data_IF_425134244666
#
_entry.id   IF_425134244666
#
_cell.length_a   1.000
_cell.length_b   1.000
_cell.length_c   1.000
_cell.angle_alpha   90.00
_cell.angle_beta   90.00
_cell.angle_gamma   90.00
#
_symmetry.space_group_name_H-M   'P 1'
#
loop_
_entity.id
_entity.type
_entity.pdbx_description
1 polymer ?
#
# COMPACT_ATOMS: atom_id res chain seq x y z
N UNK A 1 -61.24 -9.90 54.72
CA UNK A 1 -59.76 -9.49 54.39
C UNK A 1 -59.39 -10.58 53.11
N UNK A 2 -58.99 -10.72 52.18
CA UNK A 2 -59.00 -11.82 51.24
C UNK A 2 -57.22 -11.85 50.42
N UNK A 3 -56.35 -12.55 50.86
CA UNK A 3 -55.48 -12.41 50.33
C UNK A 3 -55.08 -13.61 49.43
N UNK A 4 -54.92 -13.51 47.95
CA UNK A 4 -54.94 -13.94 47.19
C UNK A 4 -53.81 -14.86 46.56
N UNK A 5 -53.29 -16.12 46.47
CA UNK A 5 -52.70 -17.23 46.48
C UNK A 5 -51.86 -17.00 44.97
N UNK A 6 -50.62 -16.76 44.91
CA UNK A 6 -49.61 -17.43 43.87
C UNK A 6 -49.74 -18.19 43.51
N UNK A 7 -50.23 -19.19 42.36
CA UNK A 7 -49.68 -20.28 41.80
C UNK A 7 -48.51 -19.86 41.17
N UNK A 8 -47.49 -20.82 41.61
CA UNK A 8 -46.18 -21.22 40.62
C UNK A 8 -46.23 -21.97 39.83
N UNK A 9 -46.38 -21.49 38.61
CA UNK A 9 -45.75 -21.96 36.89
C UNK A 9 -44.13 -22.51 37.25
N UNK A 10 -43.87 -23.82 37.42
CA UNK A 10 -42.72 -24.28 37.60
C UNK A 10 -42.99 -24.89 35.86
N UNK A 11 -42.43 -24.09 34.73
CA UNK A 11 -42.10 -24.80 33.56
C UNK A 11 -40.58 -25.25 33.90
N UNK A 12 -40.71 -26.60 33.75
CA UNK A 12 -39.33 -27.47 33.56
C UNK A 12 -39.20 -27.82 32.14
N UNK A 13 -37.35 -26.89 32.13
CA UNK A 13 -37.49 -26.97 30.40
C UNK A 13 -36.73 -28.22 30.45
N UNK A 14 -37.58 -28.89 29.65
CA UNK A 14 -37.18 -30.41 29.35
C UNK A 14 -35.80 -30.36 28.04
N UNK A 15 -34.88 -30.88 29.10
CA UNK A 15 -33.40 -30.59 28.19
C UNK A 15 -34.00 -31.95 27.01
N UNK A 16 -34.18 -32.03 25.68
CA UNK A 16 -34.16 -33.17 25.13
C UNK A 16 -32.85 -33.70 25.03
N UNK A 17 -33.09 -34.91 25.70
CA UNK A 17 -31.96 -35.93 25.62
C UNK A 17 -31.34 -36.50 24.19
N UNK A 18 -30.48 -35.99 23.33
CA UNK A 18 -30.10 -36.60 21.93
C UNK A 18 -29.92 -38.29 22.55
N UNK A 19 -30.32 -39.24 22.22
CA UNK A 19 -29.76 -40.47 22.41
C UNK A 19 -28.63 -40.87 21.72
N UNK A 20 -27.94 -40.83 22.98
CA UNK A 20 -26.45 -40.86 22.19
C UNK A 20 -26.34 -43.13 21.78
N UNK A 21 -26.68 -43.73 20.85
CA UNK A 21 -26.83 -44.76 20.59
C UNK A 21 -25.14 -45.62 21.00
N UNK A 22 -25.05 -46.08 21.81
CA UNK A 22 -23.48 -46.83 22.62
C UNK A 22 -23.17 -47.56 21.92
N UNK A 23 -23.42 -47.76 20.49
CA UNK A 23 -23.12 -48.82 19.11
C UNK A 23 -22.07 -47.70 18.65
N UNK A 24 -20.86 -48.00 18.68
CA UNK A 24 -20.11 -47.27 17.52
C UNK A 24 -19.94 -47.47 16.06
N UNK A 25 -21.27 -47.31 15.66
CA UNK A 25 -21.80 -47.15 14.33
C UNK A 25 -21.87 -46.07 13.68
N UNK A 26 -20.73 -45.37 13.15
CA UNK A 26 -20.26 -43.91 12.35
C UNK A 26 -21.40 -44.60 11.10
N UNK A 27 -22.52 -43.48 11.22
CA UNK A 27 -23.15 -44.40 9.63
C UNK A 27 -22.48 -44.00 8.46
N UNK A 28 -22.97 -44.98 8.28
CA UNK A 28 -22.30 -45.26 7.03
C UNK A 28 -22.33 -44.27 6.12
N UNK A 29 -21.74 -43.75 5.30
CA UNK A 29 -22.10 -42.64 4.44
C UNK A 29 -22.64 -43.00 2.85
N UNK A 30 -23.93 -43.46 2.56
CA UNK A 30 -24.58 -44.11 1.77
C UNK A 30 -23.92 -43.46 0.16
N UNK A 31 -23.67 -44.43 -0.73
CA UNK A 31 -23.06 -44.27 -1.97
C UNK A 31 -23.53 -42.84 -2.81
N UNK A 32 -25.31 -42.38 -2.26
CA UNK A 32 -25.08 -41.26 -2.99
C UNK A 32 -24.86 -39.89 -2.37
N UNK A 33 -24.69 -39.84 -0.91
CA UNK A 33 -24.07 -38.78 -0.24
C UNK A 33 -22.71 -38.99 -0.41
N UNK A 34 -22.04 -39.71 -0.65
CA UNK A 34 -20.71 -39.59 -1.02
C UNK A 34 -20.16 -39.34 -2.56
N UNK A 35 -20.90 -39.38 -3.34
CA UNK A 35 -20.90 -38.60 -4.52
C UNK A 35 -21.57 -37.45 -4.30
N UNK A 36 -22.62 -36.88 -3.74
CA UNK A 36 -22.84 -35.36 -3.48
C UNK A 36 -21.52 -34.77 -3.06
N UNK A 37 -20.96 -35.28 -2.23
CA UNK A 37 -19.82 -34.96 -1.23
C UNK A 37 -18.76 -34.87 -1.72
N UNK A 38 -18.25 -35.65 -3.21
CA UNK A 38 -17.23 -35.57 -3.94
C UNK A 38 -17.84 -34.55 -5.41
N UNK A 39 -18.54 -34.36 -5.53
CA UNK A 39 -19.21 -33.16 -6.86
C UNK A 39 -19.08 -32.27 -6.14
N UNK A 40 -19.91 -32.05 -5.20
CA UNK A 40 -19.80 -30.31 -4.47
C UNK A 40 -18.75 -30.14 -4.34
N UNK A 41 -17.46 -30.93 -3.51
CA UNK A 41 -16.42 -30.86 -2.84
C UNK A 41 -15.34 -30.14 -4.60
N UNK A 42 -15.62 -30.94 -5.58
CA UNK A 42 -14.95 -30.86 -6.69
C UNK A 42 -15.28 -29.70 -7.32
N UNK A 43 -16.29 -29.08 -7.28
CA UNK A 43 -16.99 -27.66 -8.01
C UNK A 43 -16.38 -26.85 -6.73
N UNK A 44 -16.65 -26.92 -5.81
CA UNK A 44 -16.25 -25.62 -4.88
C UNK A 44 -14.44 -25.51 -4.86
N UNK A 45 -13.72 -27.13 -5.00
CA UNK A 45 -12.50 -26.66 -5.04
C UNK A 45 -11.64 -25.84 -6.43
N UNK A 46 -12.60 -26.22 -7.46
CA UNK A 46 -12.54 -25.37 -9.23
C UNK A 46 -12.89 -24.05 -8.89
N UNK A 47 -14.10 -23.93 -8.12
CA UNK A 47 -14.90 -22.32 -8.29
C UNK A 47 -13.84 -21.77 -7.33
N UNK A 48 -12.84 -22.25 -5.78
CA UNK A 48 -12.33 -21.16 -5.29
C UNK A 48 -10.71 -21.16 -6.04
N UNK A 49 -10.16 -22.04 -6.44
CA UNK A 49 -9.28 -22.22 -7.66
C UNK A 49 -9.43 -21.08 -8.22
N UNK A 50 -9.87 -21.06 -9.18
CA UNK A 50 -10.75 -20.07 -9.90
C UNK A 50 -10.57 -18.40 -9.65
N UNK A 51 -11.12 -17.79 -8.57
CA UNK A 51 -11.79 -16.86 -8.01
C UNK A 51 -10.25 -16.11 -7.27
N UNK A 52 -9.32 -17.69 -6.79
CA UNK A 52 -8.01 -16.81 -6.06
C UNK A 52 -7.00 -16.38 -6.57
N UNK A 53 -6.77 -16.66 -7.80
CA UNK A 53 -5.89 -15.52 -8.84
C UNK A 53 -6.80 -14.12 -9.03
N UNK A 54 -8.23 -14.24 -9.51
CA UNK A 54 -9.14 -13.11 -9.60
C UNK A 54 -9.07 -12.29 -8.46
N UNK A 55 -8.97 -12.57 -7.79
CA UNK A 55 -9.17 -11.93 -6.22
C UNK A 55 -7.41 -11.08 -5.73
N UNK A 56 -6.82 -11.88 -5.88
CA UNK A 56 -5.77 -11.13 -5.64
C UNK A 56 -5.07 -10.59 -6.82
N UNK A 57 -5.61 -10.61 -8.22
CA UNK A 57 -5.12 -9.21 -8.95
C UNK A 57 -6.12 -7.91 -8.91
N UNK A 58 -7.25 -7.96 -8.06
CA UNK A 58 -7.53 -6.71 -7.50
C UNK A 58 -7.69 -6.36 -6.64
N UNK A 59 -6.58 -7.39 -5.34
CA UNK A 59 -6.17 -7.31 -3.74
C UNK A 59 -4.67 -6.66 -4.45
N UNK A 60 -4.50 -5.49 -4.27
CA UNK A 60 -2.44 -4.91 -4.42
C UNK A 60 -1.80 -5.69 -3.31
N UNK A 61 -0.81 -6.48 -3.57
CA UNK A 61 -0.12 -6.87 -2.02
C UNK A 61 0.09 -5.78 -1.19
N UNK A 62 -0.13 -5.66 0.16
CA UNK A 62 0.35 -4.61 1.32
C UNK A 62 1.86 -5.18 0.89
N UNK A 63 2.62 -4.10 1.10
CA UNK A 63 3.76 -4.38 1.25
C UNK A 63 3.88 -5.04 2.74
N UNK A 64 4.72 -5.50 2.41
CA UNK A 64 5.21 -6.21 3.68
C UNK A 64 6.72 -5.21 4.44
N UNK A 65 6.20 -4.19 5.15
CA UNK A 65 6.86 -3.39 5.52
C UNK A 65 6.13 -2.54 6.39
N UNK A 66 6.58 -2.91 7.85
CA UNK A 66 6.02 -1.64 8.98
C UNK A 66 6.08 -0.64 9.15
N UNK A 67 5.12 0.27 8.63
CA UNK A 67 5.14 1.59 8.67
C UNK A 67 4.77 2.36 7.14
N UNK A 68 3.36 1.81 6.62
CA UNK A 68 3.07 2.33 5.15
C UNK A 68 3.78 2.77 4.14
N UNK A 69 5.44 2.32 4.26
CA UNK A 69 5.90 2.86 3.47
C UNK A 69 6.33 1.77 1.72
N UNK A 70 6.45 2.34 0.63
CA UNK A 70 7.09 1.27 -0.10
C UNK A 70 8.52 1.74 -0.01
N UNK A 71 8.97 0.28 -0.41
CA UNK A 71 10.75 0.36 -0.65
C UNK A 71 11.17 0.97 -2.19
N UNK A 72 11.79 2.08 -2.32
CA UNK A 72 12.53 2.27 -2.88
C UNK A 72 13.40 1.48 -4.04
N UNK A 73 12.94 1.32 -5.60
CA UNK A 73 13.83 0.39 -6.11
C UNK A 73 14.29 1.40 -7.53
N UNK A 74 15.46 0.28 -7.62
CA UNK A 74 16.19 1.34 -8.89
C UNK A 74 15.74 0.79 -10.01
N UNK A 75 16.11 1.20 -11.45
CA UNK A 75 15.56 0.85 -12.90
C UNK A 75 15.90 -0.45 -13.33
N UNK A 76 16.12 -1.37 -12.71
CA UNK A 76 16.39 -2.81 -12.79
C UNK A 76 15.35 -3.29 -11.64
N UNK A 77 14.90 -2.97 -10.70
CA UNK A 77 13.57 -3.17 -9.76
C UNK A 77 13.53 -3.59 -8.28
N UNK A 78 15.42 -3.80 -7.85
CA UNK A 78 15.81 -4.42 -7.12
C UNK A 78 15.44 -2.59 -6.27
N UNK A 79 15.71 -3.55 -4.66
CA UNK A 79 15.55 -2.02 -3.47
C UNK A 79 16.63 -1.30 -3.57
N UNK A 80 16.54 -0.39 -3.46
CA UNK A 80 17.77 0.74 -2.98
C UNK A 80 18.51 0.68 -1.57
N UNK A 81 19.78 0.67 -1.95
CA UNK A 81 20.33 0.45 -0.15
C UNK A 81 20.95 2.12 0.03
N UNK A 82 20.89 2.68 1.40
CA UNK A 82 21.35 3.93 1.49
C UNK A 82 23.49 3.74 1.73
N UNK A 83 23.71 2.80 1.81
CA UNK A 83 24.96 3.13 1.31
C UNK A 83 25.41 2.69 -0.12
N UNK A 84 24.83 2.05 -0.62
CA UNK A 84 25.48 1.68 -2.08
C UNK A 84 24.68 3.18 -2.90
N UNK A 85 23.71 3.38 -2.49
CA UNK A 85 23.37 5.16 -2.87
C UNK A 85 24.48 6.44 -2.94
N UNK A 86 24.61 6.18 -1.68
CA UNK A 86 25.66 7.36 -1.34
C UNK A 86 27.21 6.91 -1.91
N UNK A 87 27.54 5.91 -1.82
CA UNK A 87 28.84 5.36 -2.36
C UNK A 87 28.80 6.21 -4.36
N UNK A 88 27.63 6.38 -4.84
CA UNK A 88 27.31 6.36 -6.04
C UNK A 88 27.27 7.90 -6.70
N UNK A 89 26.71 8.80 -5.61
CA UNK A 89 25.76 10.01 -5.57
C UNK A 89 26.42 10.54 -4.42
N UNK A 90 26.79 11.68 -5.42
CA UNK A 90 27.25 13.00 -4.63
C UNK A 90 26.43 14.00 -4.04
N UNK A 91 26.83 14.79 -3.01
CA UNK A 91 26.01 15.55 -2.63
C UNK A 91 25.41 17.02 -3.41
N UNK A 92 24.55 16.74 -3.46
CA UNK A 92 22.93 17.86 -4.64
C UNK A 92 22.86 16.57 -5.70
N UNK A 93 23.14 15.80 -5.74
CA UNK A 93 22.78 15.21 -6.77
C UNK A 93 21.05 14.73 -6.68
N UNK A 94 20.41 14.30 -7.80
CA UNK A 94 18.98 14.25 -8.01
C UNK A 94 19.02 12.96 -8.75
N UNK A 95 18.99 11.80 -8.03
CA UNK A 95 18.79 10.45 -9.11
C UNK A 95 17.03 9.89 -8.87
N UNK A 96 16.66 9.26 -9.92
CA UNK A 96 15.25 8.94 -9.92
C UNK A 96 15.42 7.25 -9.69
N UNK A 97 14.62 6.89 -8.75
CA UNK A 97 13.91 5.74 -8.22
C UNK A 97 12.33 5.52 -8.33
N UNK A 98 12.05 4.28 -8.36
CA UNK A 98 10.98 3.96 -8.13
C UNK A 98 10.30 4.37 -6.82
N UNK A 99 9.60 5.08 -7.01
CA UNK A 99 8.72 5.46 -5.89
C UNK A 99 7.23 4.91 -5.46
N UNK A 100 6.31 5.65 -4.61
CA UNK A 100 4.94 5.06 -4.16
C UNK A 100 4.31 5.01 -5.96
N UNK A 101 3.71 4.20 -5.55
CA UNK A 101 2.75 3.51 -6.92
C UNK A 101 3.62 3.36 -8.04
N UNK A 102 4.89 3.47 -8.21
CA UNK A 102 5.31 2.90 -9.05
C UNK A 102 6.06 4.05 -9.84
N UNK A 103 5.67 5.23 -9.20
CA UNK A 103 6.12 6.49 -10.08
C UNK A 103 7.35 6.64 -9.81
N UNK A 104 8.29 7.49 -11.01
CA UNK A 104 9.73 7.99 -10.65
C UNK A 104 9.26 9.34 -9.40
N UNK A 105 10.72 9.11 -8.68
CA UNK A 105 10.77 9.98 -7.71
C UNK A 105 11.89 10.32 -7.02
N UNK A 106 12.60 11.66 -7.28
CA UNK A 106 13.89 11.54 -6.87
C UNK A 106 14.02 11.84 -5.26
N UNK A 107 15.42 10.87 -5.02
CA UNK A 107 16.07 10.81 -4.73
C UNK A 107 17.03 12.30 -4.20
N UNK A 108 16.91 12.70 -2.76
CA UNK A 108 18.17 14.04 -3.00
C UNK A 108 19.31 13.82 -2.20
N UNK A 109 20.40 13.58 -2.35
CA UNK A 109 21.53 13.57 -1.39
C UNK A 109 22.12 14.97 -0.80
N UNK A 110 22.60 15.01 0.51
CA UNK A 110 22.39 16.12 1.66
C UNK A 110 23.40 15.84 2.13
N UNK A 111 24.42 16.33 1.40
CA UNK A 111 25.80 16.62 2.16
C UNK A 111 26.70 15.29 1.72
N UNK A 112 27.96 14.66 2.75
CA UNK A 112 28.31 13.93 2.05
C UNK A 112 27.61 12.59 2.30
N UNK A 113 26.95 12.20 3.11
CA UNK A 113 26.26 10.91 4.20
C UNK A 113 24.83 10.70 4.23
N UNK A 114 24.15 11.84 3.42
CA UNK A 114 22.72 11.61 4.35
C UNK A 114 21.85 11.78 2.48
N UNK A 115 20.70 10.71 2.35
CA UNK A 115 19.36 11.52 1.97
C UNK A 115 18.52 11.89 2.46
N UNK A 116 17.95 12.99 2.37
CA UNK A 116 17.43 13.88 2.36
C UNK A 116 15.89 13.47 2.88
N UNK A 117 14.81 13.76 4.13
CA UNK A 117 14.38 13.03 4.35
C UNK A 117 12.73 13.00 3.79
N UNK A 118 13.11 13.92 2.44
CA UNK A 118 11.68 13.83 1.35
C UNK A 118 12.29 13.73 0.00
N UNK A 119 11.43 12.81 -1.25
CA UNK A 119 11.49 12.74 -2.05
C UNK A 119 10.58 13.71 -2.59
N UNK A 120 11.31 13.96 -4.46
CA UNK A 120 10.41 14.73 -5.40
C UNK A 120 9.56 13.96 -5.93
N UNK A 121 8.64 13.71 -6.29
CA UNK A 121 7.87 13.13 -7.46
C UNK A 121 8.14 13.68 -8.76
N UNK A 122 8.67 12.78 -9.93
CA UNK A 122 9.12 13.55 -11.24
C UNK A 122 8.13 14.14 -12.13
N UNK A 123 6.64 13.83 -11.58
CA UNK A 123 5.30 13.79 -12.26
C UNK A 123 5.15 15.14 -12.62
N UNK A 124 4.96 15.49 -13.95
CA UNK A 124 4.34 17.25 -14.01
C UNK A 124 3.15 17.27 -13.61
N UNK A 125 2.34 17.90 -13.06
CA UNK A 125 1.25 18.45 -12.33
C UNK A 125 0.48 19.15 -13.79
N UNK A 126 0.80 18.96 -14.57
CA UNK A 126 0.10 19.59 -15.94
C UNK A 126 -0.45 18.51 -16.74
N UNK A 127 0.04 17.46 -16.79
CA UNK A 127 -0.31 16.29 -17.82
C UNK A 127 0.71 14.90 -17.52
N UNK A 128 1.09 15.40 -16.80
CA UNK A 128 2.00 13.80 -16.15
C UNK A 128 3.09 13.34 -16.78
N UNK A 129 3.86 14.37 -17.49
CA UNK A 129 5.13 14.60 -18.22
C UNK A 129 6.35 13.56 -16.82
N UNK A 130 7.11 13.13 -17.04
CA UNK A 130 8.22 12.96 -16.22
C UNK A 130 9.13 13.87 -16.44
N UNK A 131 9.42 14.74 -15.36
CA UNK A 131 10.17 16.14 -15.29
C UNK A 131 11.45 15.99 -14.92
N UNK A 132 12.40 16.09 -15.96
CA UNK A 132 14.13 16.04 -15.70
C UNK A 132 14.91 17.45 -14.86
N UNK A 133 16.26 17.17 -14.22
CA UNK A 133 16.45 17.82 -13.03
C UNK A 133 17.37 18.45 -14.07
N UNK A 134 17.52 19.97 -13.92
CA UNK A 134 18.46 20.63 -14.93
C UNK A 134 19.41 21.35 -13.80
N UNK A 135 20.78 20.41 -13.68
CA UNK A 135 21.62 20.99 -12.67
C UNK A 135 22.08 22.46 -13.13
N UNK A 136 22.26 23.22 -14.12
CA UNK A 136 22.88 24.32 -14.84
C UNK A 136 22.20 25.14 -14.46
N UNK A 137 20.41 24.90 -14.50
CA UNK A 137 19.33 26.37 -14.20
C UNK A 137 19.01 25.90 -12.64
N UNK A 138 19.50 24.88 -11.73
CA UNK A 138 18.71 24.32 -10.38
C UNK A 138 17.55 24.76 -10.76
N UNK A 139 16.82 23.75 -11.38
CA UNK A 139 15.10 23.98 -11.91
C UNK A 139 14.88 22.24 -12.54
N UNK A 140 13.72 21.89 -11.66
CA UNK A 140 13.32 20.72 -12.80
C UNK A 140 12.37 21.70 -13.92
N UNK A 141 12.75 21.07 -14.86
CA UNK A 141 12.09 21.35 -16.32
C UNK A 141 10.98 20.87 -17.15
N UNK A 142 10.19 20.88 -16.95
CA UNK A 142 9.03 19.86 -18.04
C UNK A 142 9.73 19.90 -19.58
N UNK A 143 9.57 19.00 -20.47
CA UNK A 143 10.25 19.01 -21.96
C UNK A 143 8.71 19.26 -22.73
N UNK A 144 7.77 18.89 -21.99
CA UNK A 144 6.11 18.78 -22.86
C UNK A 144 6.09 20.09 -23.12
N UNK A 145 5.34 20.68 -22.19
CA UNK A 145 4.85 22.45 -22.09
C UNK A 145 6.12 23.25 -21.53
N UNK A 146 7.10 23.53 -21.18
CA UNK A 146 8.10 24.18 -20.71
C UNK A 146 7.75 24.28 -19.22
N UNK A 147 6.48 23.59 -17.87
CA UNK A 147 6.76 24.10 -16.74
C UNK A 147 7.66 23.86 -16.20
N UNK A 148 8.45 24.92 -14.97
CA UNK A 148 9.43 24.70 -14.30
C UNK A 148 8.76 24.93 -12.38
N UNK A 149 9.98 23.66 -12.01
CA UNK A 149 10.02 24.02 -10.85
C UNK A 149 11.23 24.66 -9.84
N UNK A 150 11.37 24.98 -8.62
CA UNK A 150 12.65 24.95 -8.11
C UNK A 150 13.06 23.94 -7.86
N UNK A 151 14.46 23.86 -6.94
CA UNK A 151 14.86 22.60 -6.10
C UNK A 151 14.08 21.89 -5.47
N UNK A 152 13.08 22.50 -4.86
CA UNK A 152 12.22 22.20 -4.02
C UNK A 152 11.42 21.62 -4.55
N UNK A 153 10.84 21.70 -5.98
CA UNK A 153 9.14 21.00 -6.79
C UNK A 153 8.39 21.93 -6.72
N UNK A 154 8.85 23.12 -5.76
CA UNK A 154 7.57 23.99 -5.69
C UNK A 154 8.00 24.50 -7.48
N UNK A 155 6.30 25.18 -8.01
CA UNK A 155 6.12 25.45 -9.33
C UNK A 155 6.20 26.79 -8.94
N UNK A 156 7.33 27.23 -10.34
CA UNK A 156 7.74 28.46 -10.71
C UNK A 156 7.54 29.34 -11.82
N UNK A 157 6.91 28.29 -12.55
CA UNK A 157 6.96 29.26 -14.29
C UNK A 157 6.13 28.04 -15.05
N UNK A 158 5.22 28.42 -15.67
CA UNK A 158 4.58 27.42 -17.05
C UNK A 158 3.34 27.15 -16.70
N UNK A 159 2.39 25.89 -17.64
CA UNK A 159 1.05 25.65 -17.18
C UNK A 159 0.86 24.58 -16.36
N UNK A 160 1.81 24.37 -15.67
CA UNK A 160 1.41 23.46 -13.87
C UNK A 160 0.55 23.96 -13.20
N UNK A 161 -0.45 23.70 -12.94
CA UNK A 161 -0.81 24.46 -11.72
C UNK A 161 -0.66 24.59 -10.31
N UNK A 162 -0.02 23.22 -10.14
CA UNK A 162 0.68 22.80 -8.53
C UNK A 162 1.90 22.59 -8.54
N UNK A 163 2.55 22.26 -7.34
CA UNK A 163 3.41 22.23 -7.17
C UNK A 163 3.64 20.82 -7.38
N UNK A 164 5.20 20.04 -7.73
CA UNK A 164 5.44 18.52 -7.36
C UNK A 164 5.34 17.49 -6.11
N UNK A 165 4.48 16.40 -6.22
CA UNK A 165 4.39 15.71 -5.07
C UNK A 165 5.32 15.46 -4.16
N UNK A 166 5.34 15.52 -2.75
CA UNK A 166 6.06 15.27 -2.03
C UNK A 166 6.12 13.78 -1.37
N UNK A 167 6.75 12.77 -1.12
CA UNK A 167 6.94 11.69 -0.27
C UNK A 167 8.21 11.86 0.93
N UNK A 168 7.76 11.64 1.85
CA UNK A 168 8.67 10.98 3.58
C UNK A 168 9.65 10.54 2.44
N UNK A 169 10.77 10.35 2.49
CA UNK A 169 12.22 9.55 2.93
C UNK A 169 12.61 8.98 4.08
N UNK A 170 12.82 7.70 4.77
CA UNK A 170 13.11 7.08 5.78
C UNK A 170 13.92 5.98 5.31
N UNK A 171 15.38 6.08 6.22
CA UNK A 171 16.35 4.80 5.94
C UNK A 171 16.23 3.26 7.23
N UNK A 172 15.62 2.35 6.82
CA UNK A 172 15.48 1.53 7.94
C UNK A 172 16.48 0.43 7.48
N UNK A 173 17.09 -0.31 8.51
CA UNK A 173 17.84 -1.90 7.76
C UNK A 173 18.90 -1.21 6.26
N UNK A 174 19.14 -0.07 6.24
CA UNK A 174 19.92 0.42 4.99
C UNK A 174 18.99 0.38 3.45
N UNK A 175 17.57 0.42 4.04
CA UNK A 175 16.53 0.27 2.81
C UNK A 175 16.26 1.39 2.57
N UNK A 176 16.32 1.83 1.55
CA UNK A 176 15.02 3.46 1.79
C UNK A 176 13.86 3.18 1.51
N UNK A 177 12.99 4.00 2.30
CA UNK A 177 11.16 3.19 2.44
C UNK A 177 10.50 5.13 1.53
N UNK A 178 9.70 4.90 1.27
CA UNK A 178 9.08 5.97 0.71
C UNK A 178 7.39 5.77 1.51
N UNK A 179 7.41 6.86 2.14
CA UNK A 179 5.87 6.83 2.20
C UNK A 179 4.95 8.41 2.02
N UNK A 180 3.77 8.15 2.31
CA UNK A 180 2.70 9.45 1.32
C UNK A 180 3.20 10.39 2.21
N UNK A 181 3.49 11.75 1.93
CA UNK A 181 3.41 12.99 3.00
C UNK A 181 1.88 13.14 3.21
N UNK A 182 1.40 13.29 4.08
CA UNK A 182 0.16 13.82 4.53
C UNK A 182 0.18 15.04 5.21
N UNK A 183 0.93 15.95 6.11
CA UNK A 183 1.57 17.04 6.65
C UNK A 183 1.13 17.99 5.37
N UNK A 184 1.18 19.14 6.56
CA UNK A 184 1.46 20.53 5.50
C UNK A 184 2.59 20.38 4.26
N UNK A 185 2.07 21.26 3.29
CA UNK A 185 3.64 21.16 2.46
C UNK A 185 3.94 22.64 3.18
N UNK A 186 5.88 22.21 3.45
CA UNK A 186 6.48 23.33 3.75
C UNK A 186 6.75 24.39 2.68
N UNK A 187 6.80 24.07 1.68
CA UNK A 187 6.81 25.28 0.73
C UNK A 187 5.63 26.00 0.41
N UNK A 188 4.75 25.72 0.42
CA UNK A 188 3.19 26.95 0.90
C UNK A 188 2.47 27.28 1.98
N UNK A 189 3.09 25.99 2.84
CA UNK A 189 2.01 26.49 3.96
C UNK A 189 0.72 25.76 4.02
N UNK A 190 0.12 25.15 3.42
CA UNK A 190 -1.31 24.65 2.66
C UNK A 190 -1.11 23.09 3.07
N UNK A 191 -2.22 22.52 2.81
CA UNK A 191 -2.74 21.25 2.82
C UNK A 191 -2.37 20.84 1.24
N UNK A 192 -1.40 19.62 1.93
CA UNK A 192 -1.04 19.13 -0.24
C UNK A 192 -1.86 18.85 -0.92
N UNK A 193 -1.95 18.62 -2.05
CA UNK A 193 -3.27 18.64 -3.14
C UNK A 193 -2.85 17.05 -3.00
N UNK A 194 -2.01 16.35 -3.23
CA UNK A 194 -1.68 14.55 -3.23
C UNK A 194 -2.09 13.94 -2.39
N UNK A 195 -2.79 14.33 -1.15
CA UNK A 195 -2.71 13.97 0.76
C UNK A 195 -4.77 12.86 0.51
#
# INVERSE_FOLDING_TARGET
>A
MWAPRLTGCTGALSMTQIPVNASGDVPGMGRRQFMNLLTFGSVTGVALGALYPVVNYFIPPRAAGGGGGTTAKDELGNAVTATAWLATHKEGDRSLVQGLKGDPTYLIVEGSDAIRSYGINAICTHLGCVVPWNSGQNKFMCPCHGSQYDATGKVVRGPAPLSLALAHVSVENDNVFLSQWTETDFRTGDKPWWA
#
